data_IF_624982585371
#
_entry.id   IF_624982585371
#
_cell.length_a   1.000
_cell.length_b   1.000
_cell.length_c   1.000
_cell.angle_alpha   90.00
_cell.angle_beta   90.00
_cell.angle_gamma   90.00
#
_symmetry.space_group_name_H-M   'P 1'
#
loop_
_entity.id
_entity.type
_entity.pdbx_description
1 polymer ?
#
# COMPACT_ATOMS: atom_id res chain seq x y z
N UNK A 1 15.99 -73.29 -4.33
CA UNK A 1 16.50 -73.21 -3.79
C UNK A 1 17.78 -72.37 -4.10
N UNK A 2 17.88 -72.17 -5.40
CA UNK A 2 18.85 -70.90 -5.98
C UNK A 2 17.95 -69.86 -6.32
N UNK A 3 16.78 -69.38 -5.88
CA UNK A 3 16.09 -67.67 -5.26
C UNK A 3 16.64 -67.58 -3.90
N UNK A 4 16.72 -68.35 -2.80
CA UNK A 4 16.79 -67.60 -1.47
C UNK A 4 18.20 -66.84 -1.36
N UNK A 5 19.29 -67.63 -2.10
CA UNK A 5 20.67 -67.07 -1.64
C UNK A 5 20.86 -65.94 -2.52
N UNK A 6 19.71 -65.24 -3.93
CA UNK A 6 19.79 -64.68 -4.49
C UNK A 6 19.00 -62.80 -3.99
N UNK A 7 18.23 -63.27 -3.08
CA UNK A 7 17.62 -62.20 -2.28
C UNK A 7 18.57 -61.94 -1.28
N UNK A 8 18.82 -63.29 -0.81
CA UNK A 8 20.04 -62.87 0.46
C UNK A 8 21.29 -61.72 0.24
N UNK A 9 21.75 -61.50 -1.21
CA UNK A 9 22.80 -61.01 -1.68
C UNK A 9 22.00 -59.96 -1.89
N UNK A 10 20.95 -59.75 -2.35
CA UNK A 10 20.04 -58.27 -2.37
C UNK A 10 20.08 -57.61 -1.28
N UNK A 11 19.53 -58.27 -0.50
CA UNK A 11 19.12 -57.65 0.88
C UNK A 11 20.85 -56.94 1.64
N UNK A 12 21.85 -57.79 1.91
CA UNK A 12 23.18 -57.39 1.99
C UNK A 12 23.59 -56.67 1.23
N UNK A 13 23.41 -55.94 0.21
CA UNK A 13 23.42 -55.10 -0.96
C UNK A 13 22.98 -53.78 -0.43
N UNK A 14 21.63 -53.96 0.03
CA UNK A 14 20.71 -52.54 0.58
C UNK A 14 21.38 -52.45 2.04
N UNK A 15 21.51 -53.50 2.76
CA UNK A 15 22.17 -52.73 4.44
C UNK A 15 23.63 -52.30 3.96
N UNK A 16 24.64 -52.86 3.22
CA UNK A 16 26.11 -52.00 2.86
C UNK A 16 26.18 -51.10 2.52
N UNK A 17 24.75 -50.79 1.23
CA UNK A 17 25.03 -49.27 0.79
C UNK A 17 23.76 -48.15 1.78
N UNK A 18 22.96 -49.08 2.49
CA UNK A 18 22.86 -47.81 3.91
C UNK A 18 23.47 -47.54 4.90
N UNK A 19 24.23 -48.69 4.82
CA UNK A 19 25.42 -48.26 6.29
C UNK A 19 26.66 -47.12 5.87
N UNK A 20 27.03 -47.66 4.48
CA UNK A 20 27.78 -46.31 3.32
C UNK A 20 27.09 -45.41 3.82
N UNK A 21 26.04 -44.63 3.15
CA UNK A 21 24.96 -43.28 3.98
C UNK A 21 25.68 -42.72 4.95
N UNK A 22 25.35 -44.03 6.50
CA UNK A 22 25.26 -43.36 7.48
C UNK A 22 27.35 -42.77 7.96
N UNK A 23 27.86 -43.67 7.45
CA UNK A 23 29.18 -43.54 7.06
C UNK A 23 29.67 -42.07 6.86
N UNK A 24 29.11 -41.88 4.94
CA UNK A 24 29.45 -40.75 4.56
C UNK A 24 28.69 -39.18 5.39
N UNK A 25 27.70 -39.63 5.76
CA UNK A 25 27.28 -38.54 6.56
C UNK A 25 27.84 -38.23 7.69
N UNK A 26 28.41 -39.08 8.61
CA UNK A 26 28.99 -39.35 9.56
C UNK A 26 30.36 -38.33 9.65
N UNK A 27 31.13 -38.86 8.47
CA UNK A 27 32.55 -38.28 7.80
C UNK A 27 32.12 -36.75 7.21
N UNK A 28 31.34 -36.16 6.99
CA UNK A 28 31.09 -35.13 6.56
C UNK A 28 30.68 -34.03 7.69
N UNK A 29 29.89 -34.36 8.70
CA UNK A 29 29.91 -33.81 10.21
C UNK A 29 31.22 -33.66 11.03
N UNK A 30 32.16 -34.76 10.51
CA UNK A 30 33.25 -34.80 11.47
C UNK A 30 34.77 -34.45 10.47
N UNK A 31 34.18 -33.60 9.04
CA UNK A 31 35.41 -32.60 8.86
C UNK A 31 36.01 -33.69 7.94
N UNK A 32 36.06 -35.06 7.98
CA UNK A 32 36.80 -35.31 6.94
C UNK A 32 37.00 -35.31 5.29
N UNK A 33 37.56 -35.22 4.20
CA UNK A 33 37.45 -35.11 3.04
C UNK A 33 36.62 -36.21 2.22
N UNK A 34 35.75 -36.06 1.80
CA UNK A 34 35.01 -36.51 1.20
C UNK A 34 34.75 -36.37 -0.04
N UNK A 35 33.93 -36.62 -1.34
CA UNK A 35 33.65 -36.67 -2.81
C UNK A 35 32.53 -35.53 -2.38
N UNK A 36 32.84 -34.79 -3.68
CA UNK A 36 31.95 -33.33 -3.52
C UNK A 36 30.76 -33.75 -3.70
N UNK A 37 30.06 -34.75 -4.25
CA UNK A 37 29.23 -35.60 -4.21
C UNK A 37 28.23 -35.26 -2.93
N UNK A 38 28.78 -36.02 -2.49
CA UNK A 38 28.48 -36.60 -1.14
C UNK A 38 28.35 -35.20 0.02
N UNK A 39 29.05 -34.27 -0.06
CA UNK A 39 29.29 -33.29 0.72
C UNK A 39 27.92 -32.43 -0.18
N UNK A 40 27.61 -32.31 -1.26
CA UNK A 40 26.49 -31.90 -2.17
C UNK A 40 25.04 -32.66 -1.48
N UNK A 41 25.20 -33.51 -1.43
CA UNK A 41 24.25 -34.47 -0.63
C UNK A 41 23.81 -34.02 0.54
N UNK A 42 24.85 -33.93 1.35
CA UNK A 42 24.43 -33.13 2.74
C UNK A 42 23.89 -32.14 3.30
N UNK A 43 24.00 -31.19 2.17
CA UNK A 43 24.20 -30.01 1.80
C UNK A 43 22.49 -29.55 1.64
N UNK A 44 22.31 -30.56 0.45
CA UNK A 44 20.87 -30.55 0.35
C UNK A 44 19.86 -31.10 1.41
N UNK A 45 20.50 -32.47 2.29
CA UNK A 45 19.50 -32.76 3.43
C UNK A 45 19.07 -31.66 4.23
N UNK A 46 20.52 -30.80 4.83
CA UNK A 46 20.72 -29.59 6.05
C UNK A 46 19.58 -28.81 5.41
N UNK A 47 19.53 -28.05 3.93
CA UNK A 47 18.58 -27.18 3.79
C UNK A 47 17.11 -28.35 4.12
N UNK A 48 17.01 -29.06 3.18
CA UNK A 48 15.58 -29.40 3.63
C UNK A 48 15.09 -29.58 4.83
N UNK A 49 15.80 -30.14 5.66
CA UNK A 49 15.13 -30.16 7.50
C UNK A 49 15.62 -28.98 7.54
N UNK A 50 16.03 -28.00 7.65
CA UNK A 50 16.16 -26.59 7.99
C UNK A 50 14.95 -25.89 7.54
N UNK A 51 14.21 -26.21 6.13
CA UNK A 51 13.80 -25.54 5.18
C UNK A 51 12.11 -26.48 5.74
N UNK A 52 12.58 -27.45 6.33
CA UNK A 52 10.93 -28.03 7.24
C UNK A 52 10.79 -27.78 8.56
N UNK A 53 11.63 -27.46 9.33
CA UNK A 53 11.84 -27.07 10.66
C UNK A 53 11.35 -25.47 10.70
N UNK A 54 11.68 -24.58 9.77
CA UNK A 54 11.19 -23.32 9.55
C UNK A 54 10.11 -23.29 9.61
N UNK A 55 9.78 -24.20 8.62
CA UNK A 55 8.25 -23.94 8.28
C UNK A 55 6.78 -24.38 9.39
N UNK A 56 7.22 -25.66 10.58
CA UNK A 56 6.98 -25.66 10.86
C UNK A 56 6.90 -25.24 12.80
N UNK A 57 7.94 -24.22 12.27
CA UNK A 57 8.40 -23.86 14.34
C UNK A 57 8.89 -22.30 14.17
N UNK A 58 9.15 -21.84 13.00
CA UNK A 58 10.00 -20.79 12.46
C UNK A 58 9.54 -19.22 12.25
N UNK A 59 9.75 -18.47 11.56
CA UNK A 59 9.28 -17.36 11.51
C UNK A 59 8.24 -17.81 9.72
N UNK A 60 8.71 -18.45 9.17
CA UNK A 60 7.88 -18.78 7.85
C UNK A 60 6.35 -19.50 8.28
N UNK A 61 6.10 -19.90 9.49
CA UNK A 61 4.78 -20.27 9.94
C UNK A 61 3.95 -19.04 9.90
N UNK A 62 4.64 -17.98 10.56
CA UNK A 62 3.60 -17.25 11.12
C UNK A 62 3.56 -15.82 9.53
N UNK A 63 4.42 -16.10 8.87
CA UNK A 63 4.44 -15.52 7.38
C UNK A 63 3.80 -15.96 6.07
N UNK A 64 3.53 -17.27 6.25
CA UNK A 64 2.83 -17.94 5.03
C UNK A 64 1.39 -18.49 5.59
N UNK A 65 0.73 -18.63 4.38
CA UNK A 65 -0.61 -18.82 4.26
C UNK A 65 -0.74 -20.79 4.32
N UNK A 66 -1.60 -21.23 4.89
CA UNK A 66 -1.58 -22.74 5.31
C UNK A 66 -1.17 -23.21 4.10
N UNK A 67 -1.98 -23.11 3.00
CA UNK A 67 -2.11 -23.85 1.78
C UNK A 67 -0.40 -24.00 0.56
N UNK A 68 0.47 -22.50 0.97
CA UNK A 68 1.53 -22.29 1.12
C UNK A 68 2.32 -23.41 1.34
N UNK A 69 2.26 -23.01 2.69
CA UNK A 69 3.29 -24.53 3.61
C UNK A 69 3.24 -25.34 3.39
N UNK A 70 1.91 -25.95 3.00
CA UNK A 70 1.65 -27.02 2.26
C UNK A 70 2.18 -27.76 1.32
N UNK A 71 2.23 -26.49 0.12
CA UNK A 71 3.17 -26.84 -0.77
C UNK A 71 4.59 -27.27 -1.00
N UNK A 72 5.03 -26.36 -0.11
CA UNK A 72 6.52 -26.34 0.32
C UNK A 72 6.97 -27.18 0.95
N UNK A 73 6.04 -27.79 2.12
CA UNK A 73 6.22 -29.29 3.11
C UNK A 73 6.22 -30.19 1.93
N UNK A 74 5.41 -30.17 1.07
CA UNK A 74 4.92 -31.56 0.08
C UNK A 74 6.43 -31.48 -1.12
N UNK A 75 7.18 -30.15 -1.28
CA UNK A 75 8.31 -30.26 -2.51
C UNK A 75 9.28 -30.56 -1.46
N UNK A 76 9.50 -30.31 -0.03
CA UNK A 76 10.62 -30.53 0.20
C UNK A 76 10.57 -32.02 0.29
N UNK A 77 9.30 -33.07 1.11
CA UNK A 77 9.55 -33.99 1.11
C UNK A 77 9.72 -35.06 -0.11
N UNK A 78 9.04 -34.24 -1.20
CA UNK A 78 9.39 -34.77 -2.72
C UNK A 78 11.33 -34.67 -2.67
N UNK A 79 11.55 -33.53 -2.56
CA UNK A 79 13.55 -33.67 -2.69
C UNK A 79 13.82 -34.85 -1.40
N UNK A 80 13.67 -35.10 -0.25
CA UNK A 80 14.26 -36.21 0.46
C UNK A 80 13.66 -37.37 0.10
N UNK A 81 12.69 -37.40 -0.65
CA UNK A 81 12.65 -39.11 -1.12
C UNK A 81 13.25 -39.30 -2.04
N UNK A 82 13.68 -37.97 -3.40
CA UNK A 82 14.41 -38.13 -4.22
C UNK A 82 15.62 -38.01 -4.12
N UNK A 83 16.26 -37.36 -2.74
CA UNK A 83 17.63 -37.92 -2.20
C UNK A 83 17.93 -39.41 -1.98
N UNK A 84 16.72 -40.12 -1.09
CA UNK A 84 16.94 -41.35 -0.54
C UNK A 84 17.35 -42.34 -2.02
N UNK A 85 16.51 -41.58 -3.11
CA UNK A 85 17.13 -42.86 -4.05
C UNK A 85 17.71 -42.72 -5.22
N UNK A 86 18.41 -41.30 -5.39
CA UNK A 86 19.96 -40.54 -5.86
C UNK A 86 20.93 -41.68 -5.36
N UNK A 87 20.84 -42.61 -5.56
CA UNK A 87 22.00 -43.37 -5.62
C UNK A 87 23.56 -43.42 -6.78
N UNK A 88 23.20 -42.85 -7.44
CA UNK A 88 24.43 -41.91 -8.23
C UNK A 88 24.30 -41.08 -9.44
N UNK A 89 23.99 -40.27 -8.76
CA UNK A 89 23.57 -38.83 -9.40
C UNK A 89 25.27 -37.97 -9.67
N UNK A 90 25.04 -37.11 -10.09
CA UNK A 90 26.47 -36.55 -10.73
C UNK A 90 26.36 -35.39 -9.62
N UNK A 91 27.42 -34.88 -9.62
CA UNK A 91 27.35 -33.00 -8.26
C UNK A 91 26.22 -32.25 -8.95
N UNK A 92 25.84 -32.13 -10.15
CA UNK A 92 25.25 -30.77 -10.75
C UNK A 92 24.08 -31.48 -10.38
N UNK A 93 23.36 -32.20 -10.57
CA UNK A 93 22.08 -32.54 -10.41
C UNK A 93 21.66 -32.10 -9.03
N UNK A 94 21.94 -32.27 -7.89
CA UNK A 94 22.34 -31.84 -6.30
C UNK A 94 22.10 -30.32 -6.30
N UNK A 95 23.00 -29.82 -7.01
CA UNK A 95 22.85 -28.16 -7.05
C UNK A 95 21.44 -27.77 -7.89
N UNK A 96 21.17 -28.44 -8.43
CA UNK A 96 19.64 -28.12 -9.42
C UNK A 96 18.65 -28.39 -8.60
N UNK A 97 18.65 -29.44 -8.07
CA UNK A 97 17.71 -29.96 -7.29
C UNK A 97 17.56 -28.94 -5.67
N UNK A 98 18.60 -28.63 -5.21
CA UNK A 98 18.99 -27.50 -4.30
C UNK A 98 17.89 -26.00 -4.73
N UNK A 99 18.75 -25.65 -6.23
CA UNK A 99 18.09 -24.48 -6.57
C UNK A 99 17.26 -24.11 -7.16
N UNK A 100 16.02 -25.36 -7.39
CA UNK A 100 14.86 -25.32 -7.41
C UNK A 100 13.57 -25.47 -6.38
N UNK A 101 14.62 -25.76 -4.91
CA UNK A 101 14.01 -25.60 -3.94
C UNK A 101 14.13 -24.47 -3.33
N UNK A 102 15.43 -23.90 -3.11
CA UNK A 102 15.45 -22.80 -2.31
C UNK A 102 14.53 -21.37 -3.54
N UNK A 103 14.15 -21.35 -4.88
CA UNK A 103 13.73 -20.72 -5.56
C UNK A 103 12.31 -20.85 -5.46
N UNK A 104 11.79 -21.97 -5.25
CA UNK A 104 10.68 -22.25 -4.31
C UNK A 104 10.18 -21.58 -3.34
N UNK A 105 10.95 -21.62 -2.48
CA UNK A 105 11.41 -20.98 -1.11
C UNK A 105 11.16 -19.82 -1.35
N UNK A 106 12.00 -18.70 -2.13
CA UNK A 106 11.92 -17.68 -2.01
C UNK A 106 10.50 -17.06 -2.96
N UNK A 107 10.14 -17.77 -3.96
CA UNK A 107 9.13 -17.61 -4.43
C UNK A 107 7.56 -16.97 -3.31
N UNK A 108 7.73 -18.05 -2.74
CA UNK A 108 6.16 -18.45 -1.24
C UNK A 108 7.00 -17.25 -0.60
N UNK A 109 8.20 -16.52 0.07
CA UNK A 109 8.27 -15.63 0.87
C UNK A 109 7.92 -14.13 -0.01
N UNK A 110 8.06 -13.97 -0.91
CA UNK A 110 8.46 -12.66 -1.60
C UNK A 110 6.75 -12.48 -1.68
N UNK A 111 5.81 -14.03 -2.36
CA UNK A 111 4.41 -13.55 -2.37
C UNK A 111 3.57 -13.16 -0.79
N UNK A 112 4.42 -13.84 0.31
CA UNK A 112 3.76 -13.45 1.60
C UNK A 112 3.74 -12.01 1.96
N UNK A 113 5.17 -11.89 1.81
CA UNK A 113 5.75 -10.25 2.43
C UNK A 113 4.41 -9.32 1.32
N UNK A 114 4.72 -9.44 0.05
CA UNK A 114 3.37 -8.63 -0.68
C UNK A 114 1.70 -8.74 -0.12
N UNK A 115 1.53 -10.05 0.18
CA UNK A 115 0.82 -10.20 0.80
C UNK A 115 0.40 -8.91 2.42
N UNK A 116 1.26 -9.43 3.49
CA UNK A 116 1.69 -8.54 4.21
C UNK A 116 1.66 -6.98 3.69
N UNK A 117 2.46 -6.97 3.15
CA UNK A 117 2.41 -4.76 2.95
C UNK A 117 0.91 -4.79 2.51
N UNK A 118 0.44 -5.44 1.44
CA UNK A 118 -0.80 -5.05 1.18
C UNK A 118 -1.89 -4.81 2.12
N UNK A 119 -1.64 -5.34 3.05
CA UNK A 119 -2.92 -5.72 4.60
C UNK A 119 -1.77 -4.73 5.61
N UNK A 120 -0.54 -4.38 5.43
CA UNK A 120 -0.18 -3.77 6.46
C UNK A 120 -0.54 -1.80 5.98
N UNK A 121 -0.56 -2.05 4.14
CA UNK A 121 -1.38 -0.73 3.58
C UNK A 121 -2.68 -0.45 3.81
N UNK A 122 -3.32 -1.36 3.71
CA UNK A 122 -5.01 -1.10 4.33
C UNK A 122 -5.03 -1.29 5.66
N UNK A 123 -4.24 -1.64 6.41
CA UNK A 123 -4.75 -0.92 8.26
C UNK A 123 -3.92 -0.12 8.06
N UNK A 124 -3.12 0.97 7.80
CA UNK A 124 -2.40 2.04 8.04
C UNK A 124 -3.14 3.46 7.06
N UNK A 125 -4.33 2.67 5.90
CA UNK A 125 -4.74 3.82 5.02
C UNK A 125 -6.11 4.02 5.71
N UNK A 126 -6.80 2.92 6.54
CA UNK A 126 -7.92 3.15 7.75
C UNK A 126 -8.12 3.81 8.83
N UNK A 127 -6.60 3.64 9.21
CA UNK A 127 -6.22 3.98 10.90
C UNK A 127 -5.68 5.69 9.98
N UNK A 128 -5.39 5.82 9.11
CA UNK A 128 -4.94 7.50 8.70
C UNK A 128 -6.51 7.86 8.36
N UNK A 129 -7.69 7.78 7.69
CA UNK A 129 -9.36 7.78 7.83
C UNK A 129 -9.81 8.08 9.36
N UNK A 130 -9.23 7.51 10.49
CA UNK A 130 -9.97 7.39 11.46
C UNK A 130 -9.40 8.20 12.04
N UNK A 131 -7.77 8.41 12.44
CA UNK A 131 -7.41 8.74 13.64
C UNK A 131 -5.89 10.31 13.16
N UNK A 132 -5.94 9.92 11.53
CA UNK A 132 -4.59 10.97 10.82
C UNK A 132 -5.41 11.70 9.83
N UNK A 133 -4.13 12.27 9.04
CA UNK A 133 -4.14 13.16 8.34
C UNK A 133 -5.42 13.61 7.50
N UNK A 134 -6.31 12.31 7.42
CA UNK A 134 -7.03 12.08 6.03
C UNK A 134 -8.19 12.44 7.03
N UNK A 135 -8.65 12.37 8.25
CA UNK A 135 -10.06 12.25 8.89
C UNK A 135 -10.65 13.70 8.38
N UNK A 136 -10.38 14.71 9.32
CA UNK A 136 -10.75 15.96 8.97
C UNK A 136 -10.47 16.65 7.36
N UNK A 137 -9.46 15.71 6.69
CA UNK A 137 -9.22 16.29 5.40
C UNK A 137 -9.70 15.93 4.13
N UNK A 138 -10.96 14.77 3.75
CA UNK A 138 -11.17 13.73 3.06
C UNK A 138 -13.27 14.27 3.76
N UNK A 139 -14.01 14.53 2.76
CA UNK A 139 -15.26 14.04 2.71
C UNK A 139 -15.91 12.79 2.94
N UNK A 140 -17.07 12.74 3.55
CA UNK A 140 -17.56 11.56 4.27
C UNK A 140 -18.15 10.74 3.06
N UNK A 141 -18.34 11.32 1.89
CA UNK A 141 -18.56 10.80 0.47
C UNK A 141 -17.21 9.40 0.57
N UNK A 142 -16.20 10.81 0.66
CA UNK A 142 -14.92 10.23 -0.46
C UNK A 142 -14.21 9.08 0.90
N UNK A 143 -14.53 9.22 2.09
CA UNK A 143 -14.35 8.80 3.36
C UNK A 143 -14.84 7.17 2.60
N UNK A 144 -15.82 6.77 2.52
CA UNK A 144 -16.82 5.75 2.36
C UNK A 144 -16.24 4.80 1.19
N UNK A 145 -15.83 5.78 -0.05
CA UNK A 145 -15.01 4.69 -1.45
C UNK A 145 -13.82 4.05 -0.62
N UNK A 146 -13.38 5.03 0.00
CA UNK A 146 -12.19 4.60 0.32
C UNK A 146 -12.03 3.12 1.83
N UNK A 147 -12.71 3.18 2.33
CA UNK A 147 -13.59 1.98 3.08
C UNK A 147 -13.63 1.31 2.68
N UNK A 148 -14.97 1.07 1.70
CA UNK A 148 -15.34 -0.02 0.47
C UNK A 148 -14.29 -0.65 -0.51
N UNK A 149 -13.24 -0.10 -0.72
CA UNK A 149 -11.93 -0.54 -1.46
C UNK A 149 -11.20 -0.82 -0.45
N UNK A 150 -11.08 -0.62 0.91
CA UNK A 150 -9.99 -1.39 1.49
C UNK A 150 -11.18 -2.32 1.98
N UNK A 151 -12.13 -2.99 1.98
CA UNK A 151 -12.82 -3.95 2.48
C UNK A 151 -12.95 -5.04 1.67
N UNK A 152 -13.12 -4.56 -0.06
CA UNK A 152 -13.37 -5.43 -1.27
C UNK A 152 -11.70 -5.86 -1.12
N UNK A 153 -10.50 -5.24 -1.11
CA UNK A 153 -9.46 -5.43 -0.81
C UNK A 153 -8.72 -6.74 0.16
N UNK A 154 -9.29 -6.51 1.43
CA UNK A 154 -9.24 -7.49 2.23
C UNK A 154 -10.32 -8.76 2.03
N UNK A 155 -11.16 -8.65 1.73
CA UNK A 155 -12.11 -9.84 1.43
C UNK A 155 -11.51 -10.76 0.25
N UNK A 156 -11.00 -9.73 -1.01
CA UNK A 156 -10.26 -10.42 -1.89
C UNK A 156 -9.07 -11.42 -0.90
N UNK A 157 -8.50 -10.76 -0.79
CA UNK A 157 -7.27 -11.25 0.19
C UNK A 157 -7.73 -12.58 0.90
N UNK A 158 -8.56 -12.25 1.47
CA UNK A 158 -9.06 -14.11 1.79
C UNK A 158 -9.23 -15.22 0.69
N UNK A 159 -10.03 -14.64 -0.15
CA UNK A 159 -9.93 -15.78 -1.62
C UNK A 159 -8.90 -16.13 -2.12
N UNK A 160 -7.64 -14.94 -2.62
CA UNK A 160 -6.91 -14.91 -2.77
C UNK A 160 -5.75 -15.86 -2.92
N UNK A 161 -6.22 -17.12 -2.44
CA UNK A 161 -5.14 -18.04 -2.07
C UNK A 161 -3.75 -18.83 -2.83
N UNK A 162 -4.25 -18.42 -4.08
CA UNK A 162 -3.45 -18.71 -5.61
C UNK A 162 -2.81 -18.08 -6.49
N UNK A 163 -3.20 -16.84 -5.49
CA UNK A 163 -2.66 -15.42 -6.37
C UNK A 163 -1.25 -15.41 -6.30
N UNK A 164 -0.68 -14.86 -7.41
CA UNK A 164 0.52 -14.51 -7.76
C UNK A 164 1.10 -13.17 -7.04
N UNK A 165 2.46 -13.58 -7.31
CA UNK A 165 3.17 -11.53 -6.39
C UNK A 165 2.34 -10.46 -7.24
N UNK A 166 2.62 -10.60 -8.73
CA UNK A 166 2.27 -9.64 -9.42
C UNK A 166 0.49 -9.18 -9.13
N UNK A 167 -0.58 -10.04 -8.52
CA UNK A 167 -1.83 -9.63 -8.22
C UNK A 167 -1.64 -8.83 -7.08
N UNK A 168 -0.63 -9.24 -6.33
CA UNK A 168 -0.80 -8.20 -4.62
C UNK A 168 -0.64 -6.96 -4.90
N UNK A 169 0.64 -6.86 -5.94
CA UNK A 169 1.03 -5.46 -6.57
C UNK A 169 0.07 -4.53 -7.24
N UNK A 170 -0.72 -5.07 -8.13
CA UNK A 170 -1.52 -4.67 -8.57
C UNK A 170 -2.90 -3.66 -8.21
N UNK A 171 -3.23 -4.92 -6.53
CA UNK A 171 -4.30 -4.63 -6.35
C UNK A 171 -3.88 -3.50 -4.81
N UNK A 172 -2.23 -3.04 -4.56
CA UNK A 172 -1.54 -2.39 -4.01
C UNK A 172 -1.51 -1.01 -4.43
N UNK A 173 -1.32 -1.13 -6.08
CA UNK A 173 -1.44 -0.19 -7.21
C UNK A 173 -2.72 0.61 -7.09
N UNK A 174 -3.67 -0.52 -7.04
CA UNK A 174 -5.13 -0.13 -7.40
C UNK A 174 -5.85 0.83 -6.23
N UNK A 175 -5.60 0.19 -5.11
CA UNK A 175 -6.21 0.97 -3.84
C UNK A 175 -5.36 2.30 -3.46
N UNK A 176 -4.23 2.41 -3.58
CA UNK A 176 -3.44 3.72 -3.55
C UNK A 176 -3.91 4.60 -4.90
N UNK A 177 -3.69 4.23 -6.06
CA UNK A 177 -4.58 4.66 -7.05
C UNK A 177 -6.02 5.66 -6.86
N UNK A 178 -7.11 4.93 -5.57
CA UNK A 178 -8.04 5.55 -5.30
C UNK A 178 -7.88 6.39 -4.09
N UNK A 179 -6.93 5.90 -3.25
CA UNK A 179 -6.41 6.70 -2.00
C UNK A 179 -5.90 8.47 -2.72
N UNK A 180 -4.60 8.17 -3.55
CA UNK A 180 -4.55 9.25 -4.47
C UNK A 180 -5.39 10.23 -5.35
N UNK A 181 -6.40 9.34 -5.37
CA UNK A 181 -7.48 10.31 -6.50
C UNK A 181 -8.42 11.25 -5.43
N UNK A 182 -8.77 10.12 -4.08
CA UNK A 182 -9.22 11.16 -3.33
C UNK A 182 -8.53 12.31 -2.25
N UNK A 183 -7.37 11.92 -1.98
CA UNK A 183 -6.74 13.27 -1.55
C UNK A 183 -6.57 14.57 -2.49
N UNK A 184 -5.87 13.88 -3.66
CA UNK A 184 -6.29 15.03 -4.62
C UNK A 184 -7.35 15.88 -4.63
N UNK A 185 -8.55 15.06 -4.85
CA UNK A 185 -10.11 15.74 -4.96
C UNK A 185 -9.93 16.83 -3.54
N UNK A 186 -9.84 16.10 -2.05
CA UNK A 186 -9.60 17.05 -0.93
C UNK A 186 -8.91 18.03 -0.56
N UNK A 187 -7.64 18.16 -1.85
CA UNK A 187 -6.62 19.19 -1.51
C UNK A 187 -7.86 20.57 -1.99
N UNK A 188 -7.74 19.85 -4.03
CA UNK A 188 -8.26 20.59 -4.62
C UNK A 188 -9.31 21.84 -3.67
N UNK A 189 -10.13 21.13 -3.14
CA UNK A 189 -11.07 21.48 -2.54
C UNK A 189 -10.86 22.30 -1.49
N UNK A 190 -9.51 22.31 -0.52
CA UNK A 190 -9.49 22.86 0.34
C UNK A 190 -8.87 24.45 -0.57
N UNK A 191 -8.39 24.79 -0.97
CA UNK A 191 -7.62 25.61 -2.21
C UNK A 191 -8.64 26.56 -2.48
N UNK A 192 -9.67 26.14 -3.09
CA UNK A 192 -10.82 26.51 -3.36
C UNK A 192 -11.57 27.24 -2.24
N UNK A 193 -11.89 27.00 -1.14
CA UNK A 193 -12.20 27.06 0.15
C UNK A 193 -10.92 28.29 0.50
N UNK A 194 -10.00 28.22 0.71
CA UNK A 194 -9.19 28.96 0.96
C UNK A 194 -9.12 30.75 -0.21
N UNK A 195 -9.17 30.00 -1.62
CA UNK A 195 -8.94 31.04 -2.52
C UNK A 195 -10.33 32.32 -2.40
N UNK A 196 -11.67 30.98 -1.76
CA UNK A 196 -12.76 32.00 -1.60
C UNK A 196 -12.80 33.02 -0.06
N UNK A 197 -12.23 32.53 0.75
CA UNK A 197 -11.92 33.12 1.96
C UNK A 197 -11.53 34.57 1.79
N UNK A 198 -10.19 34.46 1.46
CA UNK A 198 -9.39 35.60 0.56
C UNK A 198 -10.04 36.52 -0.34
N UNK A 199 -10.91 36.10 -1.05
CA UNK A 199 -11.76 37.09 -1.87
C UNK A 199 -12.78 37.94 -1.07
N UNK A 200 -13.20 36.49 0.08
CA UNK A 200 -14.30 37.21 1.13
C UNK A 200 -13.43 38.53 1.69
N UNK A 201 -12.20 38.53 2.45
CA UNK A 201 -11.34 39.21 3.01
C UNK A 201 -11.36 40.53 2.11
N UNK A 202 -11.24 40.38 0.87
CA UNK A 202 -10.39 41.65 -0.30
C UNK A 202 -11.54 42.40 -0.18
N UNK A 203 -12.88 41.50 -0.47
CA UNK A 203 -14.34 42.17 -0.64
C UNK A 203 -14.84 42.80 0.39
N UNK A 204 -14.20 42.63 1.57
CA UNK A 204 -14.95 43.11 2.89
C UNK A 204 -13.71 44.36 3.22
N UNK A 205 -12.87 44.44 2.96
CA UNK A 205 -11.51 45.68 2.77
C UNK A 205 -11.82 45.96 1.74
N UNK A 206 -12.34 46.19 0.53
CA UNK A 206 -12.38 47.45 -0.83
C UNK A 206 -14.06 47.86 -0.03
N UNK A 207 -14.52 47.06 0.31
CA UNK A 207 -16.04 48.21 0.67
C UNK A 207 -15.90 48.69 1.84
N UNK A 208 -15.16 48.38 3.06
CA UNK A 208 -14.91 48.97 3.91
C UNK A 208 -14.37 50.53 4.12
N UNK A 209 -12.91 50.52 2.31
CA UNK A 209 -12.31 51.34 2.04
C UNK A 209 -12.98 51.99 1.63
N UNK A 210 -14.14 51.81 0.56
CA UNK A 210 -15.09 52.94 0.07
C UNK A 210 -15.95 54.08 1.35
N UNK A 211 -16.25 52.98 2.25
CA UNK A 211 -17.13 53.17 2.95
C UNK A 211 -16.68 54.74 3.83
N UNK A 212 -15.19 54.27 4.21
CA UNK A 212 -14.10 55.25 4.88
C UNK A 212 -14.08 56.63 4.30
N UNK A 213 -13.96 56.19 2.92
CA UNK A 213 -13.40 57.33 2.04
C UNK A 213 -15.25 58.61 1.88
N UNK A 214 -15.93 57.54 1.89
CA UNK A 214 -17.03 58.45 2.17
C UNK A 214 -17.72 59.27 2.63
N UNK A 215 -17.23 58.50 4.20
CA UNK A 215 -17.39 59.00 5.67
C UNK A 215 -15.95 60.16 5.59
N UNK A 216 -15.00 60.30 5.73
CA UNK A 216 -14.10 61.05 5.09
C UNK A 216 -14.38 62.46 4.27
N UNK A 217 -14.68 62.12 3.06
CA UNK A 217 -15.27 63.54 2.38
C UNK A 217 -16.45 63.98 2.80
N UNK A 218 -17.75 63.27 3.40
CA UNK A 218 -18.38 64.22 3.89
C UNK A 218 -18.05 65.18 5.41
N UNK A 219 -17.03 64.46 6.29
CA UNK A 219 -16.88 65.11 7.42
C UNK A 219 -15.80 66.26 6.68
N UNK A 220 -14.85 66.09 5.55
CA UNK A 220 -14.11 67.03 5.04
C UNK A 220 -15.29 68.40 4.24
N UNK A 221 -16.72 67.89 3.95
CA UNK A 221 -17.46 68.94 3.53
C UNK A 221 -18.34 69.65 4.74
N UNK A 222 -18.64 68.81 5.50
CA UNK A 222 -19.19 69.33 7.04
C UNK A 222 -17.66 70.07 7.82
N UNK A 223 -16.35 70.43 7.85
CA UNK A 223 -15.72 70.96 7.99
C UNK A 223 -15.14 72.29 7.83
N UNK A 224 -15.83 72.36 6.27
CA UNK A 224 -15.64 73.37 5.18
C UNK A 224 -17.01 74.30 4.87
N UNK A 225 -17.88 73.19 5.28
CA UNK A 225 -19.71 74.20 5.50
C UNK A 225 -19.31 74.96 7.06
N UNK A 226 -18.78 74.98 8.31
CA UNK A 226 -18.55 75.18 9.65
C UNK A 226 -17.90 76.56 9.30
N UNK A 227 -17.16 76.34 8.20
CA UNK A 227 -16.09 77.73 8.12
C UNK A 227 -16.74 78.93 8.18
N UNK A 228 -16.63 79.81 8.93
CA UNK A 228 -17.59 81.34 8.94
C UNK A 228 -17.16 82.00 7.78
N UNK A 229 -18.14 81.65 6.74
CA UNK A 229 -18.02 83.31 5.37
C UNK A 229 -17.79 84.52 5.93
N UNK A 230 -16.48 85.06 6.39
CA UNK A 230 -16.14 86.20 6.44
C UNK A 230 -16.50 86.83 5.34
N UNK A 231 -17.01 87.66 5.34
CA UNK A 231 -18.37 89.11 4.14
C UNK A 231 -18.37 88.13 2.78
N UNK A 232 -20.20 88.56 2.99
CA UNK A 232 -21.13 89.09 2.36
C UNK A 232 -21.21 88.64 0.23
N UNK A 233 -21.97 87.91 0.33
CA UNK A 233 -22.61 88.01 -0.89
C UNK A 233 -23.92 87.29 -0.85
N UNK A 234 -24.89 87.75 -1.30
CA UNK A 234 -26.31 87.13 -1.43
C UNK A 234 -26.84 86.01 -1.68
N UNK A 235 -27.21 85.21 -1.53
CA UNK A 235 -27.71 84.02 -1.97
C UNK A 235 -28.65 84.17 -3.27
N UNK A 236 -28.01 84.38 -4.43
CA UNK A 236 -29.04 83.58 -5.92
C UNK A 236 -29.34 82.40 -5.85
N UNK A 237 -30.14 81.83 -5.71
CA UNK A 237 -30.80 80.90 -5.60
C UNK A 237 -31.48 80.86 -7.54
N UNK A 238 -30.40 80.00 -8.17
CA UNK A 238 -30.91 79.74 -9.43
C UNK A 238 -31.96 78.61 -9.26
N UNK A 239 -33.20 79.01 -9.44
CA UNK A 239 -34.33 78.01 -9.40
C UNK A 239 -33.79 77.15 -11.31
N UNK A 240 -33.36 76.00 -10.72
CA UNK A 240 -33.16 75.17 -11.52
C UNK A 240 -34.77 75.03 -11.76
N UNK A 241 -36.01 75.52 -12.66
CA UNK A 241 -36.95 75.05 -13.06
C UNK A 241 -37.32 73.47 -12.91
N UNK A 242 -37.92 72.97 -11.76
CA UNK A 242 -38.44 71.76 -11.37
C UNK A 242 -40.04 71.93 -11.95
N UNK A 243 -40.12 71.80 -13.62
CA UNK A 243 -41.80 71.94 -13.74
C UNK A 243 -42.46 71.10 -13.03
N UNK A 244 -43.82 71.85 -12.76
CA UNK A 244 -45.00 71.29 -11.38
C UNK A 244 -45.92 70.17 -12.24
N UNK A 245 -46.73 69.44 -11.88
CA UNK A 245 -46.65 68.31 -12.22
C UNK A 245 -48.54 68.35 -12.90
N UNK A 246 -48.62 67.12 -13.43
CA UNK A 246 -50.00 66.68 -13.58
C UNK A 246 -50.65 66.91 -14.70
N UNK A 247 -51.42 65.98 -15.39
CA UNK A 247 -52.29 65.26 -15.24
C UNK A 247 -53.05 64.58 -16.74
N UNK A 248 -53.06 63.31 -16.27
CA UNK A 248 -54.38 62.77 -17.54
C UNK A 248 -54.35 62.66 -18.86
N UNK A 249 -54.29 61.55 -19.49
CA UNK A 249 -54.10 61.10 -21.03
C UNK A 249 -55.41 61.07 -21.45
N UNK A 250 -55.25 60.84 -23.14
CA UNK A 250 -56.42 60.63 -23.74
C UNK A 250 -55.69 60.01 -25.33
N UNK A 251 -56.11 58.70 -25.58
CA UNK A 251 -56.17 58.06 -26.60
C UNK A 251 -55.87 58.67 -27.71
N UNK A 252 -55.48 58.16 -29.23
CA UNK A 252 -55.43 57.58 -30.55
C UNK A 252 -54.46 56.44 -30.96
#
# INVERSE_FOLDING_TARGET
TRDIGRVGAFEEELQESDKAKVEGTLDCLAGKAISPTTEAQCNLEAFCFTTRDTLREGTLKAKLAESDRAKLESAVQRTLGWLNSAQSIDKDDFDVKRNELESMVRAMESKADARNELTAYCFWTRENLREGALKDRVEENDKSTIETAICDTLNWLEVARWAEKNHFDAKHTELASVVAKMQSKADARRTLEAFCLTLQEKLKERVMEKVEAALQDTLEWLERADRPTGRGAPLRLETQEIGAPCEAGVRQ
#
